data_IF_457653271349
#
_entry.id   IF_457653271349
#
_cell.length_a   1.000
_cell.length_b   1.000
_cell.length_c   1.000
_cell.angle_alpha   90.00
_cell.angle_beta   90.00
_cell.angle_gamma   90.00
#
_symmetry.space_group_name_H-M   'P 1'
#
loop_
_entity.id
_entity.type
_entity.pdbx_description
1 polymer ?
#
# COMPACT_ATOMS: atom_id res chain seq x y z
N UNK A 1 25.84 6.45 4.25
CA UNK A 1 24.29 5.07 4.39
C UNK A 1 23.77 6.29 4.74
N UNK A 2 22.74 6.49 4.70
CA UNK A 2 21.63 7.61 4.94
C UNK A 2 20.77 6.43 5.89
N UNK A 3 21.10 6.62 7.12
CA UNK A 3 20.04 6.32 8.44
C UNK A 3 18.78 7.31 8.61
N UNK A 4 17.67 7.02 8.14
CA UNK A 4 16.55 8.31 8.07
C UNK A 4 15.32 7.62 7.38
N UNK A 5 15.17 7.03 6.71
CA UNK A 5 13.95 6.61 5.97
C UNK A 5 13.44 5.51 6.33
N UNK A 6 12.27 5.04 7.05
CA UNK A 6 11.74 3.71 7.32
C UNK A 6 11.27 2.61 6.14
N UNK A 7 11.73 3.33 4.95
CA UNK A 7 11.63 2.17 3.73
C UNK A 7 12.37 1.57 2.97
N UNK A 8 12.29 0.98 2.28
CA UNK A 8 13.66 1.20 0.79
C UNK A 8 13.09 1.24 -0.32
N UNK A 9 14.12 2.05 -0.87
CA UNK A 9 13.29 2.31 -2.56
C UNK A 9 14.02 1.34 -3.71
N UNK A 10 13.60 0.97 -4.14
CA UNK A 10 14.06 -0.52 -5.45
C UNK A 10 13.35 0.11 -6.65
N UNK A 11 14.00 0.13 -7.82
CA UNK A 11 13.32 -0.04 -8.99
C UNK A 11 12.82 -0.85 -9.25
N UNK A 12 11.44 -0.93 -10.41
CA UNK A 12 10.83 -1.84 -11.15
C UNK A 12 11.75 -3.12 -11.46
N UNK A 13 12.78 -2.90 -12.09
CA UNK A 13 14.11 -3.83 -12.64
C UNK A 13 14.07 -4.61 -11.68
N UNK A 14 14.57 -4.01 -10.20
CA UNK A 14 15.05 -4.92 -9.62
C UNK A 14 14.56 -5.60 -8.43
N UNK A 15 12.70 -5.13 -8.37
CA UNK A 15 12.39 -5.31 -7.90
C UNK A 15 11.81 -7.00 -8.83
N UNK A 16 11.11 -6.99 -9.72
CA UNK A 16 10.91 -8.13 -10.80
C UNK A 16 12.10 -8.95 -10.70
N UNK A 17 13.44 -8.78 -10.75
CA UNK A 17 13.91 -10.10 -10.66
C UNK A 17 14.39 -10.97 -8.90
N UNK A 18 13.66 -9.65 -8.19
CA UNK A 18 13.54 -10.60 -7.22
C UNK A 18 12.70 -11.00 -6.02
N UNK A 19 11.25 -10.67 -6.69
CA UNK A 19 9.92 -10.23 -5.98
C UNK A 19 9.26 -10.92 -4.95
N UNK A 20 10.13 -12.84 -5.00
CA UNK A 20 9.80 -13.43 -4.12
C UNK A 20 10.48 -13.09 -2.93
N UNK A 21 11.81 -13.00 -2.90
CA UNK A 21 12.64 -12.77 -1.48
C UNK A 21 12.36 -10.96 -1.41
N UNK A 22 11.99 -10.26 -1.98
CA UNK A 22 11.35 -8.79 -1.60
C UNK A 22 9.64 -8.75 -1.10
N UNK A 23 9.26 -9.53 -1.41
CA UNK A 23 7.81 -10.05 -0.39
C UNK A 23 7.84 -10.89 0.73
N UNK A 24 9.00 -11.64 0.76
CA UNK A 24 9.42 -12.61 2.08
C UNK A 24 9.91 -11.35 3.16
N UNK A 25 10.46 -10.31 2.70
CA UNK A 25 10.93 -9.66 3.52
C UNK A 25 10.07 -8.54 4.33
N UNK A 26 8.82 -7.83 3.48
CA UNK A 26 7.95 -7.26 3.57
C UNK A 26 7.13 -8.25 4.99
N UNK A 27 6.92 -9.21 4.29
CA UNK A 27 5.91 -10.05 5.09
C UNK A 27 6.75 -10.79 6.63
N UNK A 28 8.02 -10.61 6.39
CA UNK A 28 8.38 -11.52 7.59
C UNK A 28 9.25 -10.60 8.61
N UNK A 29 10.13 -9.04 8.09
CA UNK A 29 10.41 -7.91 8.80
C UNK A 29 9.76 -6.71 8.86
N UNK A 30 8.51 -6.63 8.21
CA UNK A 30 7.90 -5.41 8.02
C UNK A 30 8.78 -3.93 7.34
N UNK A 31 9.57 -4.56 6.77
CA UNK A 31 10.05 -3.80 5.11
C UNK A 31 9.01 -3.16 4.80
N UNK A 32 9.03 -1.65 4.40
CA UNK A 32 8.21 -1.13 3.48
C UNK A 32 9.13 -0.66 2.48
N UNK A 33 8.28 -1.05 0.96
CA UNK A 33 9.46 -1.09 -0.20
C UNK A 33 8.40 0.13 -0.78
N UNK A 34 9.07 0.90 -1.45
CA UNK A 34 8.74 2.13 -2.64
C UNK A 34 9.30 1.94 -4.26
N UNK A 35 8.42 1.58 -5.05
CA UNK A 35 8.82 1.04 -6.24
C UNK A 35 9.12 1.97 -7.05
N UNK A 36 10.44 2.15 -7.66
CA UNK A 36 10.67 3.63 -8.70
C UNK A 36 10.81 3.04 -10.01
N UNK A 37 9.80 3.63 -10.84
CA UNK A 37 10.58 4.01 -12.31
C UNK A 37 10.92 5.22 -12.82
N UNK A 38 11.82 5.69 -13.81
CA UNK A 38 12.81 6.31 -14.07
C UNK A 38 13.15 7.47 -13.38
N UNK A 39 13.13 7.09 -11.87
CA UNK A 39 13.72 7.97 -10.87
C UNK A 39 12.60 8.37 -9.91
N UNK A 40 11.24 8.10 -10.18
CA UNK A 40 10.24 8.71 -9.37
C UNK A 40 9.55 7.35 -8.56
N UNK A 41 8.49 8.09 -7.66
CA UNK A 41 8.59 7.15 -6.48
C UNK A 41 6.71 6.84 -7.40
N UNK A 42 6.38 5.71 -7.41
CA UNK A 42 5.13 5.51 -7.92
C UNK A 42 4.70 4.31 -7.60
N UNK A 43 4.86 3.43 -7.22
CA UNK A 43 4.18 2.52 -6.21
C UNK A 43 4.82 2.00 -4.72
N UNK A 44 4.30 1.93 -3.79
CA UNK A 44 4.40 0.88 -2.57
C UNK A 44 3.86 -0.52 -2.33
N UNK A 45 4.75 -1.30 -1.65
CA UNK A 45 4.41 -2.63 -1.16
C UNK A 45 4.88 -2.64 0.39
N UNK A 46 3.22 -2.65 1.40
CA UNK A 46 3.85 -2.85 2.66
C UNK A 46 2.95 -3.95 3.00
N UNK A 47 2.97 -4.25 4.51
CA UNK A 47 2.44 -5.15 5.04
C UNK A 47 0.80 -4.81 5.23
N UNK A 48 -0.23 -5.85 4.84
CA UNK A 48 -1.69 -5.71 4.90
C UNK A 48 -1.90 -5.07 6.00
N UNK A 49 -1.58 -5.14 7.36
CA UNK A 49 -1.79 -4.27 8.63
C UNK A 49 -1.62 -2.67 8.80
N UNK A 50 -0.20 -2.67 8.07
CA UNK A 50 0.20 -1.34 7.69
C UNK A 50 -0.47 -0.30 6.97
N UNK A 51 -1.30 -1.28 5.74
CA UNK A 51 -2.31 -0.33 4.99
C UNK A 51 -3.27 -0.26 5.38
N UNK A 52 -3.83 -1.25 6.33
CA UNK A 52 -5.54 -0.42 7.12
C UNK A 52 -4.95 0.49 7.87
N UNK A 53 -3.90 0.70 8.98
CA UNK A 53 -3.39 1.82 9.42
C UNK A 53 -3.61 2.50 8.65
N UNK A 54 -2.91 3.15 7.50
CA UNK A 54 -3.07 3.96 6.97
C UNK A 54 -4.29 4.85 6.23
N UNK A 55 -5.04 3.81 5.60
CA UNK A 55 -6.20 3.99 4.98
C UNK A 55 -6.92 4.32 6.16
N UNK A 56 -7.27 3.80 7.44
CA UNK A 56 -8.02 4.39 8.90
C UNK A 56 -7.89 5.93 8.70
N UNK A 57 -5.90 5.97 8.76
CA UNK A 57 -5.54 7.67 8.98
C UNK A 57 -6.25 7.89 8.11
N UNK A 58 -6.03 7.77 7.00
CA UNK A 58 -6.75 8.55 5.52
C UNK A 58 -8.12 9.05 5.71
N UNK A 59 -9.19 7.98 6.26
CA UNK A 59 -10.44 8.38 6.52
C UNK A 59 -10.33 8.85 7.56
N UNK A 60 -9.45 9.26 9.08
CA UNK A 60 -9.61 10.06 9.57
C UNK A 60 -9.57 11.52 9.31
N UNK A 61 -8.64 11.83 8.22
CA UNK A 61 -8.18 12.90 7.80
C UNK A 61 -8.71 13.44 6.56
N UNK A 62 -9.78 12.93 6.05
CA UNK A 62 -10.44 13.19 5.16
C UNK A 62 -11.72 14.25 5.99
N UNK A 63 -11.84 15.72 5.10
CA UNK A 63 -12.91 16.70 6.14
C UNK A 63 -13.86 15.94 5.82
N UNK A 64 -14.70 15.87 7.25
CA UNK A 64 -16.39 15.15 6.67
C UNK A 64 -17.05 16.31 6.36
N UNK A 65 -17.65 16.26 4.96
CA UNK A 65 -18.77 17.08 4.35
C UNK A 65 -20.32 16.94 5.12
N UNK A 66 -20.28 15.91 5.69
CA UNK A 66 -21.45 15.73 6.95
C UNK A 66 -21.62 16.15 8.22
N UNK A 67 -22.13 16.91 8.72
CA UNK A 67 -23.02 16.52 10.02
C UNK A 67 -23.07 15.32 10.57
N UNK A 68 -23.05 14.83 11.84
CA UNK A 68 -23.40 13.58 12.02
C UNK A 68 -24.80 12.57 12.34
N UNK A 69 -25.22 13.17 10.90
CA UNK A 69 -26.99 12.31 10.98
C UNK A 69 -27.13 12.01 9.86
N UNK A 70 -26.42 11.10 9.47
CA UNK A 70 -26.74 10.22 8.16
C UNK A 70 -25.77 8.55 8.54
N UNK A 71 -26.64 7.92 8.54
CA UNK A 71 -26.11 6.25 8.94
C UNK A 71 -25.77 5.72 6.93
N UNK A 72 -25.04 6.35 6.52
CA UNK A 72 -24.49 5.96 5.45
C UNK A 72 -23.57 4.73 5.75
N UNK A 73 -23.57 3.63 6.20
CA UNK A 73 -23.20 2.58 6.02
C UNK A 73 -21.88 2.31 4.95
N UNK A 74 -20.79 2.30 5.21
CA UNK A 74 -19.71 2.18 4.27
C UNK A 74 -20.14 1.02 3.20
N UNK A 75 -20.17 1.35 2.23
CA UNK A 75 -20.13 0.31 0.85
C UNK A 75 -19.35 0.96 -0.08
N UNK A 76 -18.13 1.07 -0.43
CA UNK A 76 -17.17 1.96 -1.93
C UNK A 76 -15.79 1.59 -1.24
N UNK A 77 -15.54 0.68 -0.10
CA UNK A 77 -13.68 0.53 -0.18
C UNK A 77 -13.73 -0.54 -1.72
N UNK A 78 -12.71 -0.19 -2.51
CA UNK A 78 -12.73 -0.86 -3.61
C UNK A 78 -11.65 -2.39 -3.00
N UNK A 79 -12.22 -3.30 -4.31
CA UNK A 79 -11.98 -4.29 -3.79
C UNK A 79 -10.48 -4.62 -4.02
N UNK A 80 -10.07 -5.33 -2.54
CA UNK A 80 -8.67 -5.82 -2.71
C UNK A 80 -8.41 -7.03 -4.10
N UNK A 81 -7.60 -6.83 -5.48
CA UNK A 81 -7.48 -7.92 -5.48
C UNK A 81 -6.42 -8.71 -5.28
N UNK A 82 -6.39 -10.26 -4.95
CA UNK A 82 -5.31 -10.78 -4.34
C UNK A 82 -5.16 -11.80 -5.48
N UNK A 83 -3.52 -11.62 -6.02
CA UNK A 83 -2.47 -12.26 -7.11
C UNK A 83 -1.58 -12.89 -6.50
N UNK A 84 -1.40 -13.96 -6.74
CA UNK A 84 0.34 -14.58 -6.37
C UNK A 84 1.28 -13.95 -7.67
N UNK A 85 2.49 -14.17 -6.65
CA UNK A 85 3.83 -13.20 -7.02
C UNK A 85 4.14 -13.69 -8.37
N UNK A 86 3.78 -14.53 -9.32
CA UNK A 86 3.48 -15.22 -10.73
C UNK A 86 2.64 -14.79 -11.94
N UNK A 87 1.86 -14.49 -11.03
CA UNK A 87 0.88 -13.96 -11.72
C UNK A 87 1.14 -12.24 -11.66
N UNK A 88 1.82 -11.73 -10.67
CA UNK A 88 1.99 -10.32 -10.54
C UNK A 88 3.29 -9.92 -11.74
N UNK A 89 4.08 -10.57 -11.91
CA UNK A 89 5.73 -11.01 -13.37
C UNK A 89 4.98 -11.06 -14.23
N UNK A 90 3.80 -11.41 -14.75
CA UNK A 90 3.46 -11.64 -16.03
C UNK A 90 2.86 -10.73 -16.44
N UNK A 91 2.29 -9.97 -15.85
CA UNK A 91 1.45 -8.90 -16.10
C UNK A 91 1.70 -7.41 -15.59
N UNK A 92 2.87 -7.08 -14.94
CA UNK A 92 3.68 -6.20 -13.72
C UNK A 92 3.06 -4.86 -14.10
N UNK A 93 3.74 -5.10 -15.48
CA UNK A 93 3.65 -3.73 -15.99
C UNK A 93 1.82 -2.93 -16.61
N UNK A 94 1.17 -3.69 -16.47
CA UNK A 94 -0.56 -3.35 -16.73
C UNK A 94 -0.79 -3.06 -14.92
N UNK A 95 -0.45 -4.11 -14.30
CA UNK A 95 -1.12 -3.89 -12.79
C UNK A 95 -0.58 -2.56 -12.66
N UNK A 96 0.56 -2.20 -12.57
CA UNK A 96 1.47 -0.84 -12.24
C UNK A 96 0.53 -0.11 -12.32
N UNK A 97 0.35 0.43 -13.69
CA UNK A 97 -0.48 1.21 -14.32
C UNK A 97 -1.63 1.30 -13.70
N UNK A 98 -2.44 -0.39 -13.38
CA UNK A 98 -3.37 0.24 -12.61
C UNK A 98 -3.44 0.89 -11.00
N UNK A 99 -2.38 0.31 -10.68
CA UNK A 99 -1.66 0.82 -9.14
C UNK A 99 -1.65 2.89 -9.44
N UNK A 100 -1.37 3.43 -10.23
CA UNK A 100 -1.04 4.16 -10.84
C UNK A 100 -2.20 4.78 -11.37
N UNK A 101 -2.96 4.61 -12.24
CA UNK A 101 -3.71 5.71 -13.23
C UNK A 101 -5.07 5.34 -12.50
N UNK A 102 -5.62 4.17 -11.65
CA UNK A 102 -6.69 3.81 -11.24
C UNK A 102 -6.97 3.42 -9.23
N UNK A 103 -5.91 3.95 -9.25
CA UNK A 103 -5.43 3.74 -7.23
C UNK A 103 -5.76 2.39 -6.98
N UNK A 104 -6.08 1.28 -8.05
CA UNK A 104 -6.33 -0.36 -7.56
C UNK A 104 -5.55 -0.70 -6.57
N UNK A 105 -5.75 -1.39 -6.02
CA UNK A 105 -4.95 -2.39 -4.84
C UNK A 105 -4.77 -3.85 -4.76
N UNK A 106 -3.82 -4.36 -5.14
CA UNK A 106 -3.51 -5.84 -5.01
C UNK A 106 -2.82 -6.48 -3.84
N UNK A 107 -3.17 -7.16 -3.62
CA UNK A 107 -3.21 -8.11 -2.07
C UNK A 107 -2.06 -9.25 -2.77
N UNK A 108 -0.94 -9.56 -2.38
CA UNK A 108 0.28 -10.21 -3.12
C UNK A 108 0.22 -11.30 -1.65
N UNK A 109 -0.44 -12.39 -2.16
CA UNK A 109 -0.35 -13.59 -1.76
C UNK A 109 0.55 -14.69 -1.72
N UNK A 110 1.09 -15.45 -0.60
CA UNK A 110 2.23 -15.73 -0.14
C UNK A 110 2.53 -16.99 -0.75
N UNK A 111 3.39 -17.49 -1.19
CA UNK A 111 3.48 -18.74 -1.89
C UNK A 111 4.52 -19.44 -1.00
N UNK A 112 4.35 -21.44 -0.62
CA UNK A 112 5.22 -22.08 0.18
C UNK A 112 6.83 -21.96 0.14
N UNK A 113 7.13 -21.17 -0.95
CA UNK A 113 8.40 -20.73 -0.94
C UNK A 113 9.07 -19.99 -0.27
N UNK A 114 7.84 -18.99 0.66
CA UNK A 114 8.20 -18.16 1.55
C UNK A 114 8.53 -18.18 3.01
N UNK A 115 7.93 -19.36 3.16
CA UNK A 115 7.94 -20.16 5.01
C UNK A 115 6.98 -21.37 5.05
N UNK A 116 7.01 -21.82 6.40
CA UNK A 116 6.11 -22.62 6.71
C UNK A 116 5.19 -22.34 7.15
N UNK A 117 4.02 -23.33 7.57
CA UNK A 117 2.63 -22.62 8.46
C UNK A 117 2.06 -21.53 7.76
N UNK A 118 2.31 -20.78 6.37
CA UNK A 118 1.71 -19.74 5.84
C UNK A 118 0.41 -19.83 5.36
N UNK A 119 -0.56 -19.02 5.80
CA UNK A 119 -2.10 -19.03 5.16
C UNK A 119 -1.91 -18.85 4.01
N UNK A 120 -1.75 -19.61 3.00
CA UNK A 120 -2.21 -18.70 1.40
C UNK A 120 -2.94 -18.49 0.78
N UNK A 121 -4.11 -18.50 1.44
CA UNK A 121 -5.47 -17.89 1.23
C UNK A 121 -5.12 -16.33 1.17
N UNK A 122 -4.56 -15.94 2.41
CA UNK A 122 -4.54 -14.16 2.90
C UNK A 122 -3.51 -13.21 2.06
N UNK A 123 -3.53 -12.52 1.76
CA UNK A 123 -2.75 -11.55 1.84
C UNK A 123 -1.28 -11.06 2.59
N UNK A 124 -0.48 -11.26 2.08
CA UNK A 124 0.90 -11.02 3.12
C UNK A 124 1.13 -9.67 2.82
N UNK A 125 1.33 -9.12 1.85
CA UNK A 125 1.17 -7.55 1.63
C UNK A 125 0.24 -7.08 0.79
N UNK A 126 0.25 -5.29 0.33
CA UNK A 126 -0.44 -4.71 -0.53
C UNK A 126 0.41 -3.95 -1.56
N UNK A 127 0.44 -4.31 -2.25
CA UNK A 127 0.58 -3.58 -3.50
C UNK A 127 -0.52 -2.13 -3.80
N UNK A 128 0.08 -1.31 -3.58
CA UNK A 128 -0.77 0.15 -3.96
C UNK A 128 -0.11 1.15 -4.17
N UNK A 129 -0.83 2.47 -4.60
CA UNK A 129 -0.34 4.03 -5.64
C UNK A 129 0.60 4.26 -4.45
N UNK A 130 1.77 5.35 -4.79
CA UNK A 130 2.72 5.97 -3.64
C UNK A 130 1.86 7.07 -3.10
N UNK A 131 0.86 7.43 -3.67
CA UNK A 131 0.00 8.57 -2.88
C UNK A 131 -0.94 8.20 -2.05
N UNK A 132 -1.25 6.78 -1.74
CA UNK A 132 -1.66 6.51 -0.50
C UNK A 132 -0.66 6.22 0.35
N UNK A 133 0.35 5.90 0.14
CA UNK A 133 1.75 5.86 1.18
C UNK A 133 1.74 7.06 1.96
N UNK A 134 2.14 7.97 1.14
CA UNK A 134 2.62 9.40 1.24
C UNK A 134 1.05 10.24 1.99
N UNK A 135 1.14 10.41 3.05
CA UNK A 135 -0.40 11.09 4.18
C UNK A 135 0.24 12.24 3.66
N UNK A 136 -0.55 13.40 2.60
CA UNK A 136 -0.03 14.03 2.21
C UNK A 136 -0.34 15.96 4.12
N UNK A 137 0.86 16.07 4.11
CA UNK A 137 0.74 16.83 5.22
C UNK A 137 -0.09 18.67 4.93
N UNK A 138 -0.62 18.58 4.13
CA UNK A 138 -1.97 19.67 4.06
C UNK A 138 -3.06 18.75 5.06
N UNK A 139 -3.82 17.64 4.78
CA UNK A 139 -4.25 16.97 5.33
C UNK A 139 -4.37 17.06 7.16
N UNK A 140 -2.93 16.77 7.35
CA UNK A 140 -2.58 17.04 8.73
C UNK A 140 -2.95 18.10 9.26
N UNK A 141 -2.41 19.28 8.83
CA UNK A 141 -2.60 20.48 8.71
C UNK A 141 -3.83 20.98 9.04
N UNK A 142 -4.97 20.53 8.34
CA UNK A 142 -6.24 20.65 7.98
C UNK A 142 -6.82 20.65 9.06
N UNK A 143 -6.89 19.16 9.39
CA UNK A 143 -7.31 18.74 10.89
C UNK A 143 -6.63 19.25 12.11
N UNK A 144 -5.45 19.91 12.13
CA UNK A 144 -5.03 20.41 13.23
C UNK A 144 -5.56 21.40 13.51
N UNK A 145 -6.18 22.34 12.75
CA UNK A 145 -6.77 23.68 12.45
C UNK A 145 -7.97 23.87 12.95
N UNK A 146 -8.82 22.79 12.02
CA UNK A 146 -10.15 22.37 12.91
C UNK A 146 -10.59 22.06 13.84
N UNK A 147 -9.50 20.99 14.59
CA UNK A 147 -9.38 21.10 16.51
C UNK A 147 -9.29 22.04 16.94
N UNK A 148 -8.45 23.28 16.59
CA UNK A 148 -8.80 24.60 17.53
C UNK A 148 -9.72 25.61 17.39
N UNK A 149 -10.55 25.20 16.24
CA UNK A 149 -11.47 25.81 15.98
C UNK A 149 -13.11 25.22 16.84
N UNK A 150 -12.76 24.06 17.48
CA UNK A 150 -14.40 23.56 18.11
C UNK A 150 -13.86 23.36 19.47
#
# INVERSE_FOLDING_TARGET
MASGEGFFRLTVEDFCKNAIEIIKRVMQKGDRIILQQAGEDIAAIVLEEEFHKLDYLMQELKPSQFFPDEEAYYEDDGAIHCIYPDELLEDFDNILADVKEFDELFGLLPTEEMGENIDIFISVAILMSVDRFWVPEYLIAEKARLKMLG
#
